data_IF_815931125813
#
_entry.id   IF_815931125813
#
_cell.length_a   1.000
_cell.length_b   1.000
_cell.length_c   1.000
_cell.angle_alpha   90.00
_cell.angle_beta   90.00
_cell.angle_gamma   90.00
#
_symmetry.space_group_name_H-M   'P 1'
#
loop_
_entity.id
_entity.type
_entity.pdbx_description
1 polymer ?
#
# COMPACT_ATOMS: atom_id res chain seq x y z
N UNK A 1 9.40 -4.34 -7.79
CA UNK A 1 9.40 -3.22 -7.31
C UNK A 1 8.28 -3.83 -6.57
N UNK A 2 7.90 -3.09 -5.34
CA UNK A 2 7.16 -3.67 -3.98
C UNK A 2 6.14 -2.71 -3.82
N UNK A 3 4.67 -2.88 -3.51
CA UNK A 3 3.22 -2.89 -2.86
C UNK A 3 3.37 -3.28 -1.38
N UNK A 4 3.11 -2.04 -0.83
CA UNK A 4 3.24 -2.64 0.54
C UNK A 4 1.59 -1.61 1.12
N UNK A 5 0.34 -2.53 1.81
CA UNK A 5 -0.59 -2.03 2.29
C UNK A 5 -0.59 -2.13 4.24
N UNK A 6 -0.97 -1.75 4.51
CA UNK A 6 -0.51 -2.05 5.92
C UNK A 6 -1.68 -0.77 6.88
N UNK A 7 -2.46 -1.02 7.85
CA UNK A 7 -3.76 -0.19 8.15
C UNK A 7 -3.16 0.20 9.84
N UNK A 8 -3.00 1.71 10.28
CA UNK A 8 -2.50 2.15 11.12
C UNK A 8 -3.02 1.69 12.56
N UNK A 9 -4.08 1.18 12.34
CA UNK A 9 -5.05 0.96 13.49
C UNK A 9 -4.80 -0.90 13.60
N UNK A 10 -4.02 -1.19 12.78
CA UNK A 10 -3.58 -3.05 13.28
C UNK A 10 -3.19 -3.32 14.72
N UNK A 11 -3.60 -3.40 15.42
CA UNK A 11 -3.49 -4.33 17.11
C UNK A 11 -2.76 -5.54 16.58
N UNK A 12 -2.77 -6.16 15.68
CA UNK A 12 -1.86 -7.77 15.22
C UNK A 12 -0.66 -7.50 14.56
N UNK A 13 -0.25 -6.97 14.17
CA UNK A 13 0.97 -6.45 13.38
C UNK A 13 1.57 -4.90 13.74
N UNK A 14 2.51 -4.51 14.00
CA UNK A 14 3.00 -3.35 14.08
C UNK A 14 2.88 -2.74 12.87
N UNK A 15 2.40 -1.32 12.89
CA UNK A 15 2.48 -0.72 11.46
C UNK A 15 4.04 -0.12 11.10
N UNK A 16 5.16 -0.19 11.91
CA UNK A 16 6.34 0.04 11.23
C UNK A 16 6.80 -0.88 10.74
N UNK A 17 6.29 -2.52 10.62
CA UNK A 17 6.72 -3.36 9.83
C UNK A 17 6.35 -3.23 8.37
N UNK A 18 5.28 -2.42 7.76
CA UNK A 18 5.18 -2.24 6.15
C UNK A 18 5.83 -0.87 5.63
N UNK A 19 6.18 -0.36 7.00
CA UNK A 19 7.15 1.39 6.85
C UNK A 19 8.49 0.39 6.57
N UNK A 20 9.09 -0.28 7.20
CA UNK A 20 10.40 -0.96 6.94
C UNK A 20 10.41 -1.63 5.58
N UNK A 21 9.30 -2.56 5.50
CA UNK A 21 9.29 -3.48 4.13
C UNK A 21 9.55 -2.30 3.07
N UNK A 22 8.73 -1.15 2.84
CA UNK A 22 8.54 -0.25 1.92
C UNK A 22 9.97 0.27 1.72
N UNK A 23 10.90 0.93 2.93
CA UNK A 23 12.23 1.24 2.99
C UNK A 23 13.54 0.42 2.02
N UNK A 24 12.99 -0.88 2.95
CA UNK A 24 14.07 -1.70 2.57
C UNK A 24 13.98 -1.82 1.15
N UNK A 25 12.67 -1.74 0.56
CA UNK A 25 12.62 -2.79 -1.19
C UNK A 25 12.90 -1.16 -1.54
N UNK A 26 12.91 -0.12 -1.31
CA UNK A 26 13.18 1.37 -2.01
C UNK A 26 14.84 1.65 -1.93
N UNK A 27 15.35 1.20 -0.98
CA UNK A 27 16.81 1.39 -0.86
C UNK A 27 17.29 2.84 -0.55
N UNK A 28 18.18 3.27 0.16
CA UNK A 28 18.82 4.69 0.93
C UNK A 28 18.76 6.00 -0.76
N UNK A 29 18.03 5.70 -1.80
CA UNK A 29 18.51 6.89 -2.30
C UNK A 29 17.73 7.14 -3.52
N UNK A 30 15.99 6.09 -2.33
CA UNK A 30 14.99 6.59 -3.88
C UNK A 30 14.35 7.82 -3.06
N UNK A 31 14.19 8.89 -4.01
CA UNK A 31 13.25 9.61 -4.06
C UNK A 31 11.09 9.32 -3.36
N UNK A 32 11.18 9.84 -2.73
CA UNK A 32 9.77 9.57 -1.82
C UNK A 32 8.66 10.95 -2.12
N UNK A 33 7.52 10.38 -3.08
CA UNK A 33 6.46 11.17 -2.67
C UNK A 33 5.83 10.74 -2.45
N UNK A 34 4.65 12.03 -1.18
CA UNK A 34 3.38 11.55 -0.54
C UNK A 34 2.30 12.16 -0.87
N UNK A 35 0.90 10.91 -1.40
CA UNK A 35 -0.49 11.34 -1.49
C UNK A 35 -0.74 11.47 -0.58
N UNK A 36 -2.10 11.62 0.12
CA UNK A 36 -3.09 12.08 0.95
C UNK A 36 -4.36 12.18 0.65
N UNK A 37 -5.28 10.82 0.59
CA UNK A 37 -6.78 11.00 0.15
C UNK A 37 -7.51 10.40 1.02
N UNK A 38 -8.63 10.21 0.42
CA UNK A 38 -9.64 9.44 1.18
C UNK A 38 -10.72 8.34 -0.15
N UNK A 39 -10.93 6.88 0.59
CA UNK A 39 -11.34 6.37 -0.20
C UNK A 39 -12.55 6.60 -0.72
N UNK A 40 -13.76 6.16 -1.44
CA UNK A 40 -15.21 5.76 -1.47
C UNK A 40 -15.70 5.61 -0.32
N UNK A 41 -15.02 4.50 0.73
CA UNK A 41 -15.89 3.97 1.84
C UNK A 41 -15.41 4.61 2.71
N UNK A 42 -14.51 5.96 2.27
CA UNK A 42 -14.18 6.41 3.47
C UNK A 42 -13.19 6.62 4.71
N UNK A 43 -12.08 5.59 4.27
CA UNK A 43 -10.87 5.92 4.77
C UNK A 43 -10.10 6.67 4.15
N UNK A 44 -9.39 7.30 5.03
CA UNK A 44 -8.12 8.32 4.90
C UNK A 44 -7.27 7.08 4.92
N UNK A 45 -6.75 7.97 3.62
CA UNK A 45 -5.01 6.88 3.48
C UNK A 45 -3.55 7.87 2.92
N UNK A 46 -3.24 7.43 3.07
CA UNK A 46 -1.24 8.20 2.74
C UNK A 46 -0.52 7.16 1.91
N UNK A 47 -0.50 7.12 0.42
CA UNK A 47 0.26 6.75 -0.49
C UNK A 47 1.56 7.38 -0.97
N UNK A 48 2.44 6.96 -0.12
CA UNK A 48 4.18 7.21 -0.75
C UNK A 48 4.37 6.17 -2.21
N UNK A 49 5.09 6.93 -2.78
CA UNK A 49 5.63 6.33 -4.21
C UNK A 49 7.19 6.69 -4.07
N UNK A 50 7.86 5.27 -4.15
CA UNK A 50 9.70 5.37 -4.21
C UNK A 50 10.12 5.33 -5.43
N UNK A 51 10.68 6.31 -5.90
CA UNK A 51 11.06 6.25 -6.84
C UNK A 51 12.89 6.40 -7.44
N UNK A 52 13.26 5.61 -7.80
CA UNK A 52 14.74 5.71 -8.29
C UNK A 52 15.06 6.01 -10.00
N UNK A 53 16.14 5.66 -10.70
CA UNK A 53 16.61 6.27 -11.81
C UNK A 53 15.41 5.11 -12.98
N UNK A 54 15.23 3.97 -12.62
CA UNK A 54 15.20 2.91 -13.06
C UNK A 54 13.41 2.97 -13.10
N UNK A 55 12.84 4.13 -12.23
CA UNK A 55 11.30 4.08 -12.34
C UNK A 55 10.75 3.94 -10.91
N UNK A 56 9.44 3.91 -10.43
CA UNK A 56 8.96 3.49 -8.86
C UNK A 56 9.88 2.05 -8.43
N UNK A 57 9.70 1.94 -7.48
CA UNK A 57 10.74 0.84 -6.74
C UNK A 57 9.83 0.38 -5.40
N UNK A 58 9.20 1.34 -4.94
CA UNK A 58 8.06 1.18 -3.63
C UNK A 58 6.67 1.67 -3.97
N UNK A 59 5.86 1.09 -3.85
CA UNK A 59 4.63 1.93 -3.03
C UNK A 59 4.40 1.56 -1.29
N UNK A 60 4.14 2.05 -0.57
CA UNK A 60 3.74 2.19 0.77
C UNK A 60 2.27 2.79 0.55
N UNK A 61 1.15 2.11 1.46
CA UNK A 61 -0.27 2.76 1.31
C UNK A 61 -0.58 2.28 2.85
N UNK A 62 -0.61 3.51 3.81
CA UNK A 62 -0.47 3.27 5.21
C UNK A 62 -2.16 3.41 4.83
N UNK A 63 -2.95 2.76 5.63
CA UNK A 63 -4.90 3.32 5.40
C UNK A 63 -4.89 3.69 7.73
N UNK A 64 -5.59 4.45 7.24
CA UNK A 64 -5.59 5.75 8.50
C UNK A 64 -6.92 4.94 9.28
N UNK A 65 -6.50 4.31 10.43
CA UNK A 65 -7.47 3.34 11.17
C UNK A 65 -8.28 1.80 10.87
N UNK A 66 -7.63 1.70 10.13
CA UNK A 66 -7.58 0.16 9.35
C UNK A 66 -7.18 -0.75 10.27
N UNK A 67 -7.59 -2.03 10.97
CA UNK A 67 -7.39 -2.68 11.77
C UNK A 67 -6.35 -4.01 10.82
N UNK A 68 -6.11 -4.79 11.70
CA UNK A 68 -5.78 -6.28 10.88
C UNK A 68 -6.99 -6.72 9.78
N UNK A 69 -6.55 -6.06 8.59
CA UNK A 69 -8.07 -6.46 8.21
C UNK A 69 -7.43 -6.14 6.22
N UNK A 70 -8.13 -6.77 5.64
CA UNK A 70 -7.56 -6.17 4.36
C UNK A 70 -8.88 -5.53 3.55
N UNK A 71 -7.78 -4.24 3.06
CA UNK A 71 -8.48 -2.97 2.84
C UNK A 71 -9.44 -3.09 1.49
N UNK A 72 -10.35 -2.11 1.89
CA UNK A 72 -11.20 -2.80 0.22
C UNK A 72 -12.23 -3.69 0.66
N UNK A 73 -12.75 -4.64 -0.19
CA UNK A 73 -13.29 -5.96 -0.66
C UNK A 73 -14.57 -5.89 -0.04
N UNK A 74 -15.14 -7.16 -0.15
CA UNK A 74 -16.73 -7.06 0.50
C UNK A 74 -17.27 -6.71 1.56
N UNK A 75 -17.73 -6.42 2.28
CA UNK A 75 -18.38 -5.93 3.16
C UNK A 75 -18.92 -7.52 3.82
N UNK A 76 -19.19 -8.50 2.95
CA UNK A 76 -19.51 -10.00 3.40
C UNK A 76 -17.86 -10.63 3.79
N UNK A 77 -16.88 -10.12 3.96
CA UNK A 77 -16.17 -10.82 4.28
C UNK A 77 -15.63 -10.50 5.49
N UNK A 78 -14.80 -11.69 6.17
CA UNK A 78 -15.05 -11.95 7.64
C UNK A 78 -13.60 -11.04 8.32
N UNK A 79 -13.02 -10.72 6.93
CA UNK A 79 -11.19 -10.05 7.38
C UNK A 79 -11.33 -8.66 6.02
N UNK A 80 -11.73 -8.12 5.84
CA UNK A 80 -12.06 -6.99 5.34
C UNK A 80 -12.33 -5.71 6.11
N UNK A 81 -12.02 -4.59 5.67
CA UNK A 81 -12.08 -3.34 5.78
C UNK A 81 -12.84 -2.57 4.85
N UNK A 82 -14.32 -2.60 4.26
CA UNK A 82 -14.80 -2.11 2.92
C UNK A 82 -14.91 -0.87 2.66
N UNK A 83 -14.56 0.13 3.93
CA UNK A 83 -14.07 1.72 4.13
C UNK A 83 -12.70 1.83 3.21
N UNK A 84 -11.80 1.14 3.00
CA UNK A 84 -10.73 0.93 2.55
C UNK A 84 -10.56 1.55 1.55
N UNK A 85 -9.27 2.03 0.79
CA UNK A 85 -9.02 1.86 -1.23
C UNK A 85 -9.00 0.23 -1.43
N UNK A 86 -9.77 0.19 -2.12
CA UNK A 86 -9.17 -1.06 -3.08
C UNK A 86 -7.91 -2.21 -3.16
N UNK A 87 -7.29 -2.36 -2.49
CA UNK A 87 -6.30 -3.25 -2.67
C UNK A 87 -5.68 -3.99 -2.96
N UNK A 88 -6.91 -4.71 -4.09
CA UNK A 88 -6.84 -5.60 -4.68
C UNK A 88 -6.44 -5.28 -6.17
N UNK A 89 -7.53 -4.19 -6.72
CA UNK A 89 -7.23 -3.47 -7.78
C UNK A 89 -6.10 -2.78 -7.85
N UNK A 90 -6.02 -1.62 -6.51
CA UNK A 90 -4.29 -1.16 -6.78
C UNK A 90 -3.00 -2.18 -6.74
N UNK A 91 -3.21 -3.30 -6.55
CA UNK A 91 -1.92 -4.57 -6.58
C UNK A 91 -2.06 -4.79 -7.99
N UNK A 92 -3.05 -4.87 -8.77
CA UNK A 92 -3.79 -5.78 -10.15
C UNK A 92 -2.85 -4.15 -11.01
N UNK A 93 -3.09 -2.34 -10.72
CA UNK A 93 -2.60 -1.64 -11.50
C UNK A 93 -1.29 -1.61 -11.23
N UNK A 94 -0.60 -1.55 -10.03
CA UNK A 94 0.88 -1.78 -10.14
C UNK A 94 1.55 -2.88 -10.71
N UNK A 95 0.85 -4.27 -10.89
CA UNK A 95 1.63 -5.24 -11.13
C UNK A 95 1.46 -5.07 -12.70
N UNK A 96 0.87 -4.45 -13.31
CA UNK A 96 0.31 -4.27 -14.76
C UNK A 96 1.29 -3.19 -15.31
N UNK A 97 1.30 -1.91 -14.46
CA UNK A 97 2.62 -1.09 -14.45
C UNK A 97 3.69 -1.01 -14.74
N UNK A 98 4.23 -2.56 -13.68
CA UNK A 98 5.75 -3.22 -13.87
C UNK A 98 5.66 -4.70 -13.95
N UNK A 99 5.32 -4.80 -15.51
CA UNK A 99 5.68 -5.97 -16.33
C UNK A 99 7.29 -6.64 -16.25
N UNK A 100 6.97 -7.97 -15.46
CA UNK A 100 8.70 -8.05 -15.49
C UNK A 100 8.67 -8.44 -17.12
N UNK A 101 9.99 -7.82 -17.61
CA UNK A 101 10.78 -8.58 -18.95
C UNK A 101 10.47 -9.71 -19.04
N UNK A 102 10.82 -10.32 -20.14
CA UNK A 102 10.62 -11.84 -20.44
C UNK A 102 12.29 -12.26 -20.28
N UNK A 103 12.15 -13.05 -19.45
CA UNK A 103 13.81 -13.74 -19.21
C UNK A 103 14.59 -14.15 -20.03
#
# INVERSE_FOLDING_TARGET
PTIVFHGDGDTTVHPANGEQVAAASAGADAAAEVTQATAPGGRRYSRTVYRQDAGVVAEHWRVHGTPHAWSGGSAQGSYTDPRGPDASAEMLRFFLEHPRGKA
#
